data_IF_120766912027
#
_entry.id   IF_120766912027
#
_cell.length_a   1.000
_cell.length_b   1.000
_cell.length_c   1.000
_cell.angle_alpha   90.00
_cell.angle_beta   90.00
_cell.angle_gamma   90.00
#
_symmetry.space_group_name_H-M   'P 1'
#
loop_
_entity.id
_entity.type
_entity.pdbx_description
1 polymer ?
#
# COMPACT_ATOMS: atom_id res chain seq x y z
N UNK A 1 -27.12 0.59 -1.81
CA UNK A 1 -26.10 0.01 -2.47
C UNK A 1 -24.63 0.10 -1.16
N UNK A 2 -25.09 -0.35 -0.13
CA UNK A 2 -24.08 -0.47 0.53
C UNK A 2 -23.76 -1.55 1.54
N UNK A 3 -24.15 -2.48 0.66
CA UNK A 3 -24.42 -4.09 0.92
C UNK A 3 -23.51 -4.95 1.02
N UNK A 4 -22.31 -4.83 -0.16
CA UNK A 4 -21.45 -5.61 -0.58
C UNK A 4 -20.23 -5.29 0.23
N UNK A 5 -20.04 -4.00 0.63
CA UNK A 5 -18.30 -3.82 0.99
C UNK A 5 -18.59 -4.41 2.33
N UNK A 6 -19.55 -4.76 3.41
CA UNK A 6 -19.37 -5.24 4.35
C UNK A 6 -19.31 -6.69 4.54
N UNK A 7 -19.88 -7.33 3.37
CA UNK A 7 -19.82 -8.56 2.65
C UNK A 7 -18.16 -9.53 2.57
N UNK A 8 -17.48 -8.55 1.66
CA UNK A 8 -15.97 -8.68 1.55
C UNK A 8 -15.47 -8.88 2.75
N UNK A 9 -15.63 -7.97 3.67
CA UNK A 9 -14.78 -8.10 5.21
C UNK A 9 -15.07 -9.63 6.25
N UNK A 10 -16.08 -10.09 5.60
CA UNK A 10 -16.58 -11.09 6.41
C UNK A 10 -16.39 -12.62 5.84
N UNK A 11 -15.20 -13.06 4.98
CA UNK A 11 -14.63 -14.14 4.94
C UNK A 11 -13.33 -14.25 4.99
N UNK A 12 -12.85 -13.70 6.44
CA UNK A 12 -11.67 -14.06 6.56
C UNK A 12 -11.97 -15.31 7.54
N UNK A 13 -10.54 -16.01 7.23
CA UNK A 13 -10.52 -17.47 7.64
C UNK A 13 -10.00 -17.34 9.34
N UNK A 14 -10.97 -17.93 10.59
CA UNK A 14 -11.02 -17.74 11.69
C UNK A 14 -9.51 -17.65 12.44
N UNK A 15 -8.56 -17.44 12.07
CA UNK A 15 -7.27 -17.43 12.73
C UNK A 15 -6.45 -15.39 12.89
N UNK A 16 -7.34 -14.63 12.67
CA UNK A 16 -7.06 -13.43 12.56
C UNK A 16 -7.91 -12.18 13.08
N UNK A 17 -8.07 -12.62 14.41
CA UNK A 17 -8.47 -10.99 15.07
C UNK A 17 -7.56 -10.10 14.89
N UNK A 18 -7.59 -9.53 13.75
CA UNK A 18 -6.98 -7.96 13.57
C UNK A 18 -7.68 -7.15 13.98
N UNK A 19 -7.46 -6.10 14.74
CA UNK A 19 -8.19 -4.86 14.88
C UNK A 19 -7.73 -3.94 14.15
N UNK A 20 -9.08 -3.55 13.48
CA UNK A 20 -8.10 -2.20 12.00
C UNK A 20 -8.96 -1.12 12.81
N UNK A 21 -8.05 -0.07 12.56
CA UNK A 21 -8.32 1.21 12.86
C UNK A 21 -7.69 2.36 11.96
N UNK A 22 -8.80 3.11 11.21
CA UNK A 22 -8.94 4.23 10.87
C UNK A 22 -8.06 5.36 11.49
N UNK A 23 -6.54 5.76 10.75
CA UNK A 23 -5.79 6.77 11.79
C UNK A 23 -5.45 8.19 10.71
N UNK A 24 -5.39 8.83 10.70
CA UNK A 24 -5.12 10.19 9.55
C UNK A 24 -3.49 10.00 9.94
N UNK A 25 -3.39 10.52 8.69
CA UNK A 25 -1.67 10.48 7.79
C UNK A 25 -1.89 11.82 6.65
N UNK A 26 -0.28 12.17 7.31
CA UNK A 26 0.01 13.22 5.46
C UNK A 26 0.43 13.16 4.91
N UNK A 27 0.18 13.12 3.70
CA UNK A 27 0.41 12.84 2.61
C UNK A 27 0.97 14.38 1.73
N UNK A 28 2.45 14.47 1.77
CA UNK A 28 2.90 14.93 0.81
C UNK A 28 3.35 14.66 -0.66
N UNK A 29 3.22 15.74 -1.37
CA UNK A 29 3.08 15.57 -3.02
C UNK A 29 4.01 17.29 -3.27
N UNK A 30 4.49 17.24 -4.84
CA UNK A 30 4.68 17.87 -5.63
C UNK A 30 4.15 18.57 -6.49
N UNK A 31 3.73 19.91 -6.36
CA UNK A 31 2.53 20.61 -7.56
C UNK A 31 3.10 20.60 -8.52
N UNK A 32 2.11 20.93 -9.27
CA UNK A 32 2.40 21.54 -10.72
C UNK A 32 3.72 22.34 -10.85
N UNK A 33 3.52 22.75 -10.45
CA UNK A 33 4.74 24.80 -10.14
C UNK A 33 6.18 24.09 -8.67
N UNK A 34 6.13 22.77 -8.94
CA UNK A 34 6.85 22.39 -7.66
C UNK A 34 7.38 22.63 -6.08
N UNK A 35 6.18 23.27 -6.09
CA UNK A 35 5.97 23.96 -4.46
C UNK A 35 5.05 22.15 -3.60
N UNK A 36 5.96 21.88 -2.43
CA UNK A 36 5.46 21.00 -1.88
C UNK A 36 3.69 21.49 -0.99
N UNK A 37 3.12 20.39 -1.18
CA UNK A 37 1.39 20.58 -0.87
C UNK A 37 1.45 19.15 -0.18
N UNK A 38 1.05 19.48 1.44
CA UNK A 38 0.81 18.43 2.33
C UNK A 38 -1.09 18.56 2.47
N UNK A 39 -1.61 17.30 2.68
CA UNK A 39 -2.88 17.11 2.51
C UNK A 39 -3.34 15.72 3.59
N UNK A 40 -4.20 16.09 4.24
CA UNK A 40 -4.62 14.72 5.16
C UNK A 40 -5.23 13.93 4.22
N UNK A 41 -4.81 12.68 4.77
CA UNK A 41 -5.55 11.35 4.15
C UNK A 41 -5.65 10.32 5.05
N UNK A 42 -6.80 9.75 5.16
CA UNK A 42 -7.35 8.64 6.29
C UNK A 42 -6.34 7.21 5.73
N UNK A 43 -5.58 6.36 6.58
CA UNK A 43 -5.21 5.26 5.89
C UNK A 43 -6.16 4.08 7.11
N UNK A 44 -6.01 3.41 6.76
CA UNK A 44 -6.60 2.17 7.68
C UNK A 44 -4.76 1.44 7.99
N UNK A 45 -5.17 0.93 9.39
CA UNK A 45 -3.51 0.67 9.75
C UNK A 45 -4.21 -0.92 10.60
N UNK A 46 -3.05 -2.00 11.11
CA UNK A 46 -3.41 -2.78 11.85
C UNK A 46 -2.91 -2.53 13.28
N UNK A 47 -2.83 -3.40 14.42
CA UNK A 47 -2.12 -3.43 15.59
C UNK A 47 -0.85 -3.14 15.53
N UNK A 48 -0.13 -2.89 16.72
CA UNK A 48 1.06 -2.17 16.65
C UNK A 48 2.42 -3.02 15.69
N UNK A 49 1.77 -4.58 16.21
CA UNK A 49 2.71 -5.48 15.41
C UNK A 49 2.48 -5.91 14.15
N UNK A 50 1.30 -5.71 13.37
CA UNK A 50 1.91 -5.68 12.10
C UNK A 50 1.97 -4.43 11.10
N UNK A 51 2.39 -5.33 10.08
CA UNK A 51 3.73 -4.43 9.28
C UNK A 51 2.93 -4.15 8.10
N UNK A 52 1.65 -3.55 8.04
CA UNK A 52 1.09 -2.88 6.51
C UNK A 52 -0.02 -1.75 6.79
N UNK A 53 -0.26 -1.20 6.01
CA UNK A 53 -1.24 -0.69 6.03
C UNK A 53 -1.92 -0.13 4.48
N UNK A 54 -3.39 -0.19 4.73
CA UNK A 54 -4.26 0.11 3.81
C UNK A 54 -4.75 1.60 3.44
N UNK A 55 -4.23 2.25 1.98
CA UNK A 55 -4.41 3.42 1.69
C UNK A 55 -5.59 4.04 0.99
N UNK A 56 -6.11 4.86 0.35
CA UNK A 56 -6.80 5.68 -0.48
C UNK A 56 -6.23 5.18 -1.84
N UNK A 57 -7.05 5.08 -3.02
CA UNK A 57 -6.21 4.70 -4.41
C UNK A 57 -5.53 5.59 -4.95
N UNK A 58 -5.95 6.92 -4.89
CA UNK A 58 -5.46 8.44 -5.32
C UNK A 58 -3.94 8.54 -5.27
N UNK A 59 -3.80 8.48 -3.30
CA UNK A 59 -2.44 7.96 -2.56
C UNK A 59 -1.65 6.95 -3.58
N UNK A 60 -2.43 5.72 -3.67
CA UNK A 60 -0.92 4.59 -4.47
C UNK A 60 -1.19 4.79 -5.73
N UNK A 61 -1.92 5.18 -6.53
CA UNK A 61 -1.60 5.68 -8.06
C UNK A 61 -0.80 7.40 -7.72
N UNK A 62 -0.82 8.21 -7.40
CA UNK A 62 0.11 9.33 -6.79
C UNK A 62 1.57 8.60 -6.80
N UNK A 63 1.39 7.70 -5.88
CA UNK A 63 2.95 6.69 -5.95
C UNK A 63 3.85 6.60 -7.04
N UNK A 64 2.81 5.27 -7.59
CA UNK A 64 2.85 4.76 -8.88
C UNK A 64 3.32 5.68 -10.14
N UNK A 65 2.75 6.77 -10.26
CA UNK A 65 2.71 8.07 -11.08
C UNK A 65 4.19 8.51 -11.42
N UNK A 66 4.78 8.86 -9.96
CA UNK A 66 6.05 9.63 -9.54
C UNK A 66 7.02 8.61 -9.86
N UNK A 67 7.02 7.27 -9.87
CA UNK A 67 7.88 6.34 -10.07
C UNK A 67 7.89 6.06 -11.35
N UNK A 68 6.95 6.20 -12.33
CA UNK A 68 6.93 5.79 -13.23
C UNK A 68 7.56 7.28 -14.14
N UNK A 69 6.87 8.37 -13.77
CA UNK A 69 8.25 9.86 -14.25
C UNK A 69 9.92 10.22 -14.00
N UNK A 70 10.29 9.19 -13.33
CA UNK A 70 11.40 9.36 -12.62
C UNK A 70 12.22 8.02 -13.46
N UNK A 71 11.69 7.30 -14.20
CA UNK A 71 12.41 6.34 -15.47
C UNK A 71 12.90 5.05 -14.22
N UNK A 72 12.94 5.35 -13.05
CA UNK A 72 12.97 3.68 -11.96
C UNK A 72 12.16 2.53 -12.81
N UNK A 73 11.09 2.43 -13.10
CA UNK A 73 10.50 1.45 -13.33
C UNK A 73 10.88 0.78 -14.95
N UNK A 74 12.09 0.36 -15.01
CA UNK A 74 11.89 -0.79 -15.52
C UNK A 74 11.21 -2.26 -14.68
N UNK A 75 9.91 -1.09 -13.80
CA UNK A 75 9.12 -2.34 -13.12
C UNK A 75 8.17 -3.20 -13.96
N UNK A 76 8.42 -4.56 -14.07
CA UNK A 76 7.62 -5.41 -15.35
C UNK A 76 6.24 -5.65 -14.32
N UNK A 77 6.08 -4.91 -13.37
CA UNK A 77 4.66 -5.51 -13.03
C UNK A 77 3.94 -4.33 -12.36
N UNK A 78 3.17 -4.30 -13.15
CA UNK A 78 2.35 -2.64 -13.15
C UNK A 78 1.40 -2.23 -11.86
N UNK A 79 0.77 -3.84 -11.09
CA UNK A 79 0.36 -3.46 -10.05
C UNK A 79 1.44 -3.22 -8.38
N UNK A 80 2.54 -3.12 -8.72
CA UNK A 80 3.58 -3.31 -7.60
C UNK A 80 5.05 -1.81 -7.49
N UNK A 81 4.37 -1.54 -6.60
CA UNK A 81 5.73 -0.29 -6.61
C UNK A 81 6.44 -0.40 -5.37
N UNK A 82 8.01 -0.66 -5.37
CA UNK A 82 8.80 -0.48 -4.27
C UNK A 82 9.11 0.73 -3.82
N UNK A 83 9.02 0.75 -2.54
CA UNK A 83 8.88 2.12 -1.51
C UNK A 83 10.13 1.78 -0.51
N UNK A 84 10.41 2.83 0.52
CA UNK A 84 10.61 2.60 1.22
C UNK A 84 10.80 3.17 2.94
N UNK A 85 10.53 2.53 4.01
CA UNK A 85 9.71 3.32 5.18
C UNK A 85 11.02 3.74 5.89
N UNK A 86 10.59 4.72 6.06
CA UNK A 86 11.93 5.34 7.45
C UNK A 86 10.97 5.58 8.77
N UNK A 87 11.85 4.72 9.65
CA UNK A 87 11.45 4.49 10.87
C UNK A 87 11.20 5.60 11.52
N UNK A 88 12.58 6.82 11.58
CA UNK A 88 12.73 7.43 12.68
C UNK A 88 11.85 9.10 12.37
N UNK A 89 11.74 9.03 10.92
CA UNK A 89 10.46 10.47 10.10
C UNK A 89 8.81 9.66 10.15
N UNK A 90 9.06 8.19 9.92
CA UNK A 90 7.59 7.44 10.01
C UNK A 90 7.13 7.74 8.70
N UNK A 91 7.39 7.63 7.82
CA UNK A 91 7.22 8.14 6.55
C UNK A 91 7.33 6.91 5.27
N UNK A 92 6.68 6.37 4.29
CA UNK A 92 6.88 5.96 2.64
C UNK A 92 7.72 6.92 2.05
N UNK A 93 8.03 6.73 1.74
CA UNK A 93 8.87 7.06 0.21
C UNK A 93 9.38 6.11 -0.93
N UNK A 94 10.12 6.62 -1.94
CA UNK A 94 10.63 5.92 -2.83
C UNK A 94 12.05 6.28 -3.05
N UNK A 95 12.99 5.34 -3.45
CA UNK A 95 14.21 5.46 -3.30
C UNK A 95 14.75 6.77 -4.22
N UNK A 96 14.28 6.49 -5.74
CA UNK A 96 14.74 7.04 -6.57
C UNK A 96 13.98 8.47 -6.65
N UNK A 97 12.62 8.36 -5.99
CA UNK A 97 12.04 9.59 -5.90
C UNK A 97 11.08 9.94 -4.42
N UNK A 98 11.84 11.22 -4.45
CA UNK A 98 11.72 12.05 -2.61
C UNK A 98 10.24 12.08 -2.47
N UNK A 99 9.40 12.52 -3.58
CA UNK A 99 7.40 12.75 -3.31
C UNK A 99 7.25 11.87 -4.65
N UNK A 100 6.01 11.33 -3.98
CA UNK A 100 5.28 12.04 -2.86
C UNK A 100 5.59 10.73 -1.15
N UNK A 101 5.51 11.28 -0.41
CA UNK A 101 5.48 11.29 0.99
C UNK A 101 4.28 10.88 1.21
N UNK A 102 4.33 9.37 2.10
CA UNK A 102 3.20 9.18 3.38
C UNK A 102 3.76 9.19 5.05
N UNK A 103 3.48 10.19 5.23
CA UNK A 103 3.67 10.38 7.01
C UNK A 103 2.68 9.20 7.75
N UNK A 104 2.93 8.40 8.58
CA UNK A 104 2.10 7.58 9.17
C UNK A 104 2.14 8.26 10.87
N UNK A 105 1.15 8.05 12.04
CA UNK A 105 1.03 8.43 13.06
C UNK A 105 1.73 7.38 13.71
N UNK A 106 2.07 6.30 13.83
CA UNK A 106 2.75 5.48 14.33
C UNK A 106 3.64 4.37 13.82
N UNK A 107 5.03 4.29 14.33
CA UNK A 107 5.73 3.40 14.04
C UNK A 107 5.28 2.01 13.38
N UNK A 108 6.36 1.03 12.25
CA UNK A 108 5.76 -0.19 12.05
C UNK A 108 6.93 -0.80 12.85
N UNK A 109 6.47 -2.46 12.92
CA UNK A 109 7.62 -2.94 13.15
C UNK A 109 8.98 -2.99 12.54
N UNK A 110 10.17 -2.66 12.89
CA UNK A 110 11.41 -2.54 12.23
C UNK A 110 12.15 -4.35 12.27
N UNK A 111 12.05 -5.05 10.77
CA UNK A 111 12.93 -6.26 10.92
C UNK A 111 14.31 -6.38 10.86
N UNK A 112 14.92 -5.00 11.33
CA UNK A 112 16.29 -5.04 11.78
C UNK A 112 16.83 -3.96 12.49
N UNK A 113 18.66 -3.52 12.42
CA UNK A 113 18.67 -2.44 13.47
C UNK A 113 18.91 -1.70 12.56
N UNK A 114 18.06 -1.25 11.64
CA UNK A 114 18.21 -0.27 10.39
C UNK A 114 17.28 1.04 10.82
N UNK A 115 17.42 2.39 10.11
CA UNK A 115 16.57 3.09 9.97
C UNK A 115 15.45 3.54 9.16
N UNK A 116 15.64 2.18 8.19
CA UNK A 116 14.70 2.39 7.39
C UNK A 116 14.54 0.79 7.10
N UNK A 117 13.27 0.37 6.68
CA UNK A 117 12.67 -1.11 6.08
C UNK A 117 12.40 -1.37 4.54
N UNK A 118 12.27 -2.06 3.75
CA UNK A 118 12.06 -2.29 2.66
C UNK A 118 10.67 -2.37 2.70
N UNK A 119 9.99 -1.54 1.34
CA UNK A 119 8.45 -1.82 1.59
C UNK A 119 7.90 -1.81 0.38
N UNK A 120 6.75 -2.55 0.46
CA UNK A 120 6.07 -2.75 -1.39
C UNK A 120 4.67 -2.03 -1.27
N UNK A 121 4.56 -1.26 -2.37
CA UNK A 121 2.92 -0.80 -2.35
C UNK A 121 2.24 -2.00 -3.38
N UNK A 122 1.39 -2.36 -2.93
CA UNK A 122 0.11 -3.27 -4.20
C UNK A 122 -1.04 -2.77 -3.95
N UNK A 123 -1.37 -2.31 -5.84
CA UNK A 123 -2.58 -1.67 -6.32
C UNK A 123 -3.59 -2.66 -6.38
N UNK A 124 -4.41 -3.18 -5.38
CA UNK A 124 -4.80 -4.24 -5.28
C UNK A 124 -6.31 -3.54 -5.97
N UNK A 125 -7.38 -4.25 -6.03
CA UNK A 125 -8.57 -3.12 -6.94
C UNK A 125 -9.63 -3.03 -5.66
N UNK A 126 -9.43 -3.33 -4.63
CA UNK A 126 -10.25 -2.88 -3.92
C UNK A 126 -10.09 -1.21 -2.89
N UNK A 127 -8.47 -1.96 -1.93
CA UNK A 127 -7.58 -0.68 -1.37
C UNK A 127 -6.44 -0.99 -1.95
N UNK A 128 -6.07 -0.12 -1.99
CA UNK A 128 -4.08 -0.24 -1.91
C UNK A 128 -3.24 -0.50 -0.76
N UNK A 129 -2.48 -1.12 -0.74
CA UNK A 129 -1.75 -2.07 0.48
C UNK A 129 -0.04 -1.14 0.20
N UNK A 130 0.24 -1.05 1.45
CA UNK A 130 1.04 -0.95 1.70
C UNK A 130 2.24 -2.13 2.83
N UNK A 131 3.05 -2.51 2.51
CA UNK A 131 3.68 -3.70 3.44
C UNK A 131 5.19 -3.77 3.84
N UNK A 132 5.96 -3.82 4.63
CA UNK A 132 7.37 -4.09 5.13
C UNK A 132 7.35 -5.25 4.09
N UNK A 133 8.59 -5.68 3.62
CA UNK A 133 9.03 -6.29 2.82
C UNK A 133 9.73 -7.50 3.88
N UNK A 134 9.63 -8.52 3.67
CA UNK A 134 9.91 -9.87 4.31
C UNK A 134 8.77 -10.30 5.61
N UNK A 135 7.90 -9.71 5.64
CA UNK A 135 6.92 -9.35 6.83
C UNK A 135 5.98 -11.11 6.30
N UNK A 136 5.55 -11.39 6.94
CA UNK A 136 3.83 -12.51 6.87
C UNK A 136 2.75 -11.33 6.26
N UNK A 137 2.82 -10.07 6.47
CA UNK A 137 1.64 -9.37 5.79
C UNK A 137 2.27 -9.22 4.48
N UNK A 138 3.37 -8.61 4.06
CA UNK A 138 3.64 -8.73 2.70
C UNK A 138 3.88 -10.00 1.97
N UNK A 139 4.45 -10.95 2.40
CA UNK A 139 3.57 -12.06 1.80
C UNK A 139 1.92 -12.56 1.61
N UNK A 140 0.91 -12.32 2.61
CA UNK A 140 -0.19 -12.31 2.29
C UNK A 140 -0.94 -11.38 1.43
N UNK A 141 -0.04 -10.06 1.37
CA UNK A 141 -1.17 -9.44 0.66
C UNK A 141 -0.58 -9.70 -0.84
N UNK A 142 0.70 -10.48 -1.20
CA UNK A 142 1.04 -10.63 -2.31
C UNK A 142 0.45 -11.78 -3.03
N UNK A 143 0.55 -12.85 -2.51
CA UNK A 143 -0.72 -13.82 -2.35
C UNK A 143 -2.24 -13.36 -2.59
N UNK A 144 -2.70 -12.38 -1.88
CA UNK A 144 -3.75 -11.61 -2.24
C UNK A 144 -3.65 -11.23 -4.25
N UNK A 145 -2.96 -10.67 -3.88
CA UNK A 145 -2.69 -9.54 -5.51
C UNK A 145 -2.48 -11.20 -6.59
N UNK A 146 -2.13 -12.23 -6.44
CA UNK A 146 -1.76 -13.32 -7.50
C UNK A 146 -3.63 -13.73 -7.57
N UNK A 147 -3.91 -14.07 -6.35
CA UNK A 147 -5.20 -14.52 -5.97
C UNK A 147 -6.33 -13.79 -7.38
N UNK A 148 -6.66 -12.82 -7.15
CA UNK A 148 -6.82 -11.02 -7.73
C UNK A 148 -6.64 -11.43 -8.75
N UNK A 149 -5.52 -11.75 -9.83
CA UNK A 149 -5.33 -11.76 -11.11
C UNK A 149 -5.60 -12.95 -11.58
N UNK A 150 -5.56 -13.72 -10.74
CA UNK A 150 -5.69 -15.40 -11.64
C UNK A 150 -7.40 -15.43 -11.95
N UNK A 151 -8.26 -14.86 -10.45
CA UNK A 151 -9.65 -14.67 -10.32
C UNK A 151 -9.89 -14.22 -11.58
N UNK A 152 -9.32 -12.34 -12.08
CA UNK A 152 -9.64 -12.11 -13.24
C UNK A 152 -9.65 -12.68 -14.33
N UNK A 153 -8.32 -13.56 -14.73
CA UNK A 153 -8.28 -13.79 -16.16
C UNK A 153 -9.24 -14.98 -15.94
N UNK A 154 -10.04 -15.96 -15.01
CA UNK A 154 -10.70 -16.53 -15.29
C UNK A 154 -12.02 -15.77 -15.56
N UNK A 155 -12.46 -15.02 -15.23
CA UNK A 155 -13.57 -14.44 -15.42
C UNK A 155 -13.75 -14.09 -16.83
N UNK A 156 -12.42 -13.65 -17.66
CA UNK A 156 -12.49 -13.03 -18.86
C UNK A 156 -12.38 -14.36 -19.33
N UNK A 157 -12.06 -15.40 -19.55
CA UNK A 157 -12.39 -16.67 -20.17
C UNK A 157 -13.82 -17.33 -19.90
N UNK A 158 -14.31 -16.60 -18.72
CA UNK A 158 -15.76 -17.15 -19.15
C UNK A 158 -16.98 -16.02 -19.85
N UNK A 159 -16.33 -15.03 -20.35
CA UNK A 159 -16.99 -14.25 -21.17
C UNK A 159 -17.03 -14.37 -22.54
N UNK A 160 -16.49 -15.11 -22.96
CA UNK A 160 -16.10 -15.53 -24.28
C UNK A 160 -16.90 -17.12 -24.43
N UNK A 161 -17.76 -17.24 -24.00
CA UNK A 161 -18.76 -18.56 -24.03
C UNK A 161 -19.91 -18.21 -23.90
#
# INVERSE_FOLDING_TARGET
MLSLFNRWLALRPASLNRTLYTRPAKFIELSPRGSLIESKVDITMGDPHEAFILLPKDVGHAFRGAISRDGSLLVRDEDVCPLIFHHETRHFANESSPYPQLKIPQDLPCQSNTTASPATLYLLPATHTIALDGTRDAQYTRDLLNSTRKFKDDLDKLKDK
#
